data_IF_084218401317
#
_entry.id   IF_084218401317
#
_cell.length_a   1.000
_cell.length_b   1.000
_cell.length_c   1.000
_cell.angle_alpha   90.00
_cell.angle_beta   90.00
_cell.angle_gamma   90.00
#
_symmetry.space_group_name_H-M   'P 1'
#
loop_
_entity.id
_entity.type
_entity.pdbx_description
1 polymer ?
#
# COMPACT_ATOMS: atom_id res chain seq x y z
N UNK A 1 -8.26 24.94 2.60
CA UNK A 1 -6.96 24.23 1.82
C UNK A 1 -7.09 22.80 1.82
N UNK A 2 -6.69 22.35 0.64
CA UNK A 2 -6.38 20.90 0.27
C UNK A 2 -5.21 19.94 1.02
N UNK A 3 -5.13 19.35 2.09
CA UNK A 3 -4.05 18.57 2.73
C UNK A 3 -3.36 17.49 1.67
N UNK A 4 -1.93 17.23 1.86
CA UNK A 4 -1.30 16.42 1.31
C UNK A 4 -1.20 15.19 2.64
N UNK A 5 -1.53 13.74 2.31
CA UNK A 5 -1.48 13.21 3.31
C UNK A 5 -0.27 12.20 2.45
N UNK A 6 0.57 11.63 4.01
CA UNK A 6 1.89 11.03 3.82
C UNK A 6 1.87 9.96 4.80
N UNK A 7 1.75 8.66 4.06
CA UNK A 7 1.21 7.31 5.29
C UNK A 7 2.62 6.46 5.37
N UNK A 8 3.26 6.48 6.40
CA UNK A 8 4.63 6.32 6.94
C UNK A 8 4.63 4.63 6.88
N UNK A 9 5.14 3.43 6.58
CA UNK A 9 5.24 2.15 6.07
C UNK A 9 6.39 1.70 6.42
N UNK A 10 6.33 0.86 7.52
CA UNK A 10 7.99 0.19 7.58
C UNK A 10 7.91 -0.75 6.70
N UNK A 11 9.11 -1.54 5.67
CA UNK A 11 9.45 -2.73 5.30
C UNK A 11 10.53 -3.63 5.64
N UNK A 12 10.83 -4.65 5.43
CA UNK A 12 12.19 -5.28 5.40
C UNK A 12 12.86 -5.06 4.47
N UNK A 13 12.58 -5.10 2.93
CA UNK A 13 13.32 -4.74 1.63
C UNK A 13 12.28 -3.87 1.04
N UNK A 14 13.08 -2.76 1.16
CA UNK A 14 12.83 -1.81 0.16
C UNK A 14 13.23 -1.56 -1.53
N UNK A 15 14.17 -2.67 -1.84
CA UNK A 15 14.09 -2.27 -3.26
C UNK A 15 12.88 -3.40 -3.70
N UNK A 16 12.65 -4.68 -2.99
CA UNK A 16 11.29 -5.45 -3.15
C UNK A 16 9.95 -5.28 -2.94
N UNK A 17 10.05 -4.15 -2.26
CA UNK A 17 8.48 -3.26 -1.85
C UNK A 17 8.49 -2.36 -3.53
N UNK A 18 9.62 -1.49 -3.64
CA UNK A 18 9.46 -1.42 -5.09
C UNK A 18 8.94 -1.62 -5.94
N UNK A 19 9.50 -2.84 -6.27
CA UNK A 19 9.47 -4.01 -7.52
C UNK A 19 7.98 -4.10 -7.11
N UNK A 20 7.70 -4.55 -5.99
CA UNK A 20 5.89 -5.42 -5.91
C UNK A 20 4.89 -4.09 -5.96
N UNK A 21 4.99 -2.64 -5.46
CA UNK A 21 4.35 -1.85 -5.99
C UNK A 21 4.31 -1.30 -7.53
N UNK A 22 5.65 -1.33 -7.56
CA UNK A 22 5.60 -1.17 -9.27
C UNK A 22 4.91 -1.83 -10.40
N UNK A 23 4.68 -3.27 -9.65
CA UNK A 23 4.56 -4.03 -10.65
C UNK A 23 2.72 -3.76 -10.40
N UNK A 24 1.67 -3.00 -9.67
CA UNK A 24 0.50 -2.92 -9.43
C UNK A 24 0.14 -1.36 -10.36
N UNK A 25 1.56 -0.77 -10.63
CA UNK A 25 1.17 0.26 -11.54
C UNK A 25 1.72 1.59 -10.75
N UNK A 26 1.77 1.53 -9.68
CA UNK A 26 2.33 2.81 -8.82
C UNK A 26 3.75 3.32 -8.89
N UNK A 27 4.10 4.70 -9.26
CA UNK A 27 4.98 5.19 -9.32
C UNK A 27 5.75 5.46 -8.21
N UNK A 28 7.35 6.27 -8.57
CA UNK A 28 8.02 6.19 -6.66
C UNK A 28 8.38 7.84 -7.73
N UNK A 29 8.25 8.63 -6.49
CA UNK A 29 9.11 10.27 -6.72
C UNK A 29 10.40 9.97 -6.60
N UNK A 30 11.14 10.76 -7.89
CA UNK A 30 12.37 10.10 -7.46
C UNK A 30 13.34 11.17 -6.84
N UNK A 31 12.71 12.28 -6.64
CA UNK A 31 13.13 13.41 -6.16
C UNK A 31 13.11 13.39 -4.83
N UNK A 32 12.31 12.44 -4.08
CA UNK A 32 11.71 11.91 -2.54
C UNK A 32 12.61 10.36 -2.67
N UNK A 33 13.72 10.60 -1.54
CA UNK A 33 13.90 8.65 -1.86
C UNK A 33 15.35 9.02 -1.28
N UNK A 34 16.06 7.92 -0.64
CA UNK A 34 17.37 7.65 -0.40
C UNK A 34 17.53 5.88 -0.28
N UNK A 35 19.02 5.38 0.37
CA UNK A 35 18.71 4.44 0.95
C UNK A 35 18.11 3.43 2.28
N UNK A 36 16.92 4.31 2.98
CA UNK A 36 16.76 4.34 3.70
C UNK A 36 14.88 4.48 3.39
N UNK A 37 14.47 5.18 2.55
CA UNK A 37 12.98 5.89 2.06
C UNK A 37 13.23 5.89 0.65
N UNK A 38 11.74 5.25 0.14
CA UNK A 38 11.50 5.88 -1.03
C UNK A 38 10.09 6.12 -0.98
N UNK A 39 9.18 7.10 -2.02
CA UNK A 39 7.96 7.84 -1.81
C UNK A 39 7.00 7.20 -2.87
N UNK A 40 6.09 6.44 -2.66
CA UNK A 40 5.05 6.33 -3.43
C UNK A 40 4.12 7.10 -3.63
N UNK A 41 3.76 7.17 -5.17
CA UNK A 41 2.88 8.31 -5.62
C UNK A 41 1.17 7.44 -5.26
N UNK A 42 0.20 7.79 -4.28
CA UNK A 42 -0.67 6.77 -4.62
C UNK A 42 -2.33 7.82 -5.32
N UNK A 43 -1.68 9.22 -5.37
CA UNK A 43 -2.64 10.04 -6.19
C UNK A 43 -1.98 11.74 -5.78
N UNK A 44 -2.77 12.58 -6.44
CA UNK A 44 -2.13 13.89 -6.34
C UNK A 44 -1.81 14.63 -4.73
N UNK A 45 -2.64 14.13 -3.58
CA UNK A 45 -2.49 14.54 -2.27
C UNK A 45 -2.16 13.37 -1.38
N UNK A 46 -2.06 12.08 -1.64
CA UNK A 46 -1.19 10.80 -1.39
C UNK A 46 -0.58 10.35 -1.22
N UNK A 47 0.34 10.01 -0.56
CA UNK A 47 1.99 9.44 -0.59
C UNK A 47 1.87 8.20 0.30
N UNK A 48 2.86 7.52 0.32
CA UNK A 48 3.15 6.41 0.97
C UNK A 48 4.72 6.50 1.23
N UNK A 49 5.15 6.51 2.46
CA UNK A 49 6.68 6.87 2.71
C UNK A 49 7.16 5.17 3.01
N UNK A 50 7.53 4.38 2.17
CA UNK A 50 8.04 3.21 2.68
C UNK A 50 9.74 3.51 3.50
N UNK A 51 9.73 3.17 4.56
CA UNK A 51 11.25 2.98 4.99
C UNK A 51 11.35 2.00 5.66
N UNK A 52 12.65 1.47 5.29
CA UNK A 52 13.25 0.21 6.15
C UNK A 52 13.15 0.33 7.56
N UNK A 53 12.97 -0.88 7.65
CA UNK A 53 12.52 -0.90 9.40
C UNK A 53 13.53 -0.28 10.15
N UNK A 54 14.87 -0.12 10.26
CA UNK A 54 15.87 0.53 11.28
C UNK A 54 15.23 1.99 10.67
N UNK A 55 15.54 2.52 10.18
CA UNK A 55 14.72 4.08 10.11
C UNK A 55 13.60 4.77 10.30
N UNK A 56 12.76 3.58 10.26
CA UNK A 56 11.25 3.57 10.67
C UNK A 56 11.16 3.53 12.66
N UNK A 57 12.25 2.37 13.17
CA UNK A 57 12.22 2.78 14.22
C UNK A 57 12.64 4.21 14.80
N UNK A 58 13.68 4.23 14.03
CA UNK A 58 14.43 5.48 14.70
C UNK A 58 13.57 6.91 14.67
N UNK A 59 12.58 7.07 13.67
CA UNK A 59 11.85 8.21 13.45
C UNK A 59 11.01 7.91 14.19
N UNK A 60 9.87 6.75 14.22
CA UNK A 60 9.28 6.59 15.66
C UNK A 60 9.42 6.76 16.84
N UNK A 61 10.84 6.56 17.32
CA UNK A 61 10.89 6.07 18.35
C UNK A 61 10.53 4.74 19.20
N UNK A 62 10.01 3.80 18.20
CA UNK A 62 8.98 2.81 18.29
C UNK A 62 9.35 1.49 17.61
N UNK A 63 9.48 0.32 17.83
CA UNK A 63 9.56 -0.92 17.74
C UNK A 63 8.75 -1.10 16.42
N UNK A 64 8.68 -1.84 15.32
CA UNK A 64 8.11 -2.12 14.13
C UNK A 64 6.59 -3.27 14.74
N UNK A 65 5.58 -3.05 14.65
CA UNK A 65 4.40 -4.26 14.96
C UNK A 65 4.78 -5.47 14.23
N UNK A 66 4.34 -6.23 14.75
CA UNK A 66 4.25 -7.87 14.18
C UNK A 66 3.47 -7.63 12.95
N UNK A 67 3.72 -8.26 12.15
CA UNK A 67 2.95 -8.63 10.87
C UNK A 67 1.57 -8.82 11.09
N UNK A 68 1.12 -9.68 12.37
CA UNK A 68 0.15 -10.14 12.39
C UNK A 68 -1.04 -8.99 13.09
N UNK A 69 -0.36 -7.94 13.54
CA UNK A 69 -1.01 -7.00 14.34
C UNK A 69 -1.37 -6.19 13.11
N UNK A 70 -2.38 -5.65 13.10
CA UNK A 70 -3.21 -4.62 12.49
C UNK A 70 -3.55 -3.63 13.18
N UNK A 71 -3.06 -2.17 12.91
CA UNK A 71 -3.66 -1.07 13.35
C UNK A 71 -4.49 0.03 12.41
N UNK A 72 -3.65 -0.36 11.11
CA UNK A 72 -3.83 0.44 9.81
C UNK A 72 -4.40 -0.31 8.93
N UNK A 73 -5.34 0.02 7.89
CA UNK A 73 -5.72 -0.53 6.72
C UNK A 73 -5.47 0.72 5.41
N UNK A 74 -4.84 0.71 4.49
CA UNK A 74 -4.62 1.51 3.24
C UNK A 74 -5.71 0.77 2.65
N UNK A 75 -7.36 1.66 1.79
CA UNK A 75 -7.87 1.50 0.82
C UNK A 75 -7.76 2.75 -0.06
N UNK A 76 -8.01 2.08 -1.05
CA UNK A 76 -7.78 3.04 -2.38
C UNK A 76 -8.77 2.67 -3.49
N UNK A 77 -9.47 4.13 -4.06
CA UNK A 77 -10.69 3.72 -4.68
C UNK A 77 -9.99 3.19 -6.04
N UNK A 78 -10.66 2.58 -7.00
CA UNK A 78 -10.54 1.75 -8.25
C UNK A 78 -11.64 2.60 -9.14
N UNK A 79 -11.25 2.36 -10.65
CA UNK A 79 -12.01 2.73 -11.45
C UNK A 79 -13.88 1.78 -11.59
N UNK A 80 -13.41 1.01 -11.76
CA UNK A 80 -14.46 -0.10 -11.53
C UNK A 80 -14.34 -1.62 -11.25
N UNK A 81 -15.51 -2.42 -10.86
CA UNK A 81 -15.04 -3.74 -10.61
C UNK A 81 -14.14 -4.52 -10.78
N UNK A 82 -14.24 -4.49 -12.21
CA UNK A 82 -12.98 -5.35 -13.07
C UNK A 82 -11.71 -4.42 -12.26
N UNK A 83 -11.39 -3.67 -12.44
CA UNK A 83 -10.04 -2.71 -12.19
C UNK A 83 -9.43 -3.44 -10.54
N UNK A 84 -10.90 -3.54 -9.86
CA UNK A 84 -10.54 -3.82 -8.41
C UNK A 84 -9.85 -5.64 -8.91
N UNK A 85 -10.22 -6.51 -9.38
CA UNK A 85 -9.85 -7.59 -9.53
C UNK A 85 -8.77 -7.28 -10.07
N UNK A 86 -8.22 -6.67 -10.90
CA UNK A 86 -6.59 -7.18 -11.85
C UNK A 86 -5.92 -6.58 -10.98
N UNK A 87 -6.21 -5.35 -10.34
CA UNK A 87 -5.11 -5.21 -9.47
C UNK A 87 -4.51 -5.87 -7.99
N UNK A 88 -5.76 -6.91 -7.14
CA UNK A 88 -5.74 -7.73 -6.43
C UNK A 88 -5.27 -8.88 -7.20
N UNK A 89 -5.48 -9.42 -7.80
CA UNK A 89 -4.80 -10.27 -8.70
C UNK A 89 -3.16 -10.03 -9.37
N UNK A 90 -3.03 -9.04 -9.16
CA UNK A 90 -1.46 -8.66 -9.82
C UNK A 90 -0.88 -8.25 -8.52
N UNK A 91 -1.24 -8.06 -7.30
CA UNK A 91 -0.92 -8.07 -6.07
C UNK A 91 -0.81 -9.91 -5.74
N UNK A 92 -1.10 -10.68 -5.52
CA UNK A 92 -1.05 -11.66 -5.55
C UNK A 92 -0.13 -12.14 -6.47
N UNK A 93 -0.13 -11.82 -7.57
CA UNK A 93 1.12 -12.34 -8.55
C UNK A 93 2.55 -12.24 -7.89
N UNK A 94 2.60 -10.80 -7.58
CA UNK A 94 4.05 -9.88 -6.99
C UNK A 94 4.21 -10.55 -6.01
N UNK A 95 3.32 -11.39 -4.98
CA UNK A 95 4.09 -12.27 -4.05
C UNK A 95 3.18 -11.77 -2.40
N UNK A 96 2.30 -10.88 -2.70
CA UNK A 96 0.78 -10.85 -1.58
C UNK A 96 0.43 -11.62 -1.57
N UNK A 97 -0.44 -11.59 -0.53
CA UNK A 97 -1.68 -12.45 -0.08
C UNK A 97 -2.96 -11.80 -0.15
N UNK A 98 -3.99 -13.20 -0.92
CA UNK A 98 -5.63 -12.09 -0.79
C UNK A 98 -6.02 -11.91 0.83
N UNK A 99 -6.71 -10.95 0.99
CA UNK A 99 -7.13 -10.69 2.39
C UNK A 99 -8.67 -10.90 2.20
N UNK A 100 -8.99 -11.24 0.95
CA UNK A 100 -10.74 -11.40 1.10
C UNK A 100 -11.18 -10.27 -0.01
N UNK A 101 -12.79 -10.55 0.03
CA UNK A 101 -13.48 -9.53 -0.95
C UNK A 101 -15.00 -9.36 0.07
N UNK A 102 -15.36 -8.23 -0.36
CA UNK A 102 -16.74 -7.74 -0.03
C UNK A 102 -17.68 -6.85 -1.09
N UNK A 103 -18.83 -8.14 -1.30
CA UNK A 103 -19.48 -7.29 -2.58
C UNK A 103 -21.04 -6.63 -2.15
N UNK A 104 -20.97 -5.64 -1.64
CA UNK A 104 -22.01 -4.87 -0.81
C UNK A 104 -23.31 -4.01 -2.10
N UNK A 105 -23.12 -4.62 -3.09
CA UNK A 105 -24.11 -4.13 -4.14
C UNK A 105 -23.46 -2.78 -4.62
N UNK A 106 -23.62 -1.43 -3.59
CA UNK A 106 -23.44 -0.81 -4.25
C UNK A 106 -21.42 -0.06 -4.05
N UNK A 107 -20.80 -0.96 -3.06
CA UNK A 107 -19.07 -1.23 -3.13
C UNK A 107 -18.68 -2.58 -3.28
N UNK A 108 -17.97 -2.72 -4.01
CA UNK A 108 -16.73 -4.00 -4.06
C UNK A 108 -15.85 -3.74 -3.73
N UNK A 109 -15.26 -4.33 -2.40
CA UNK A 109 -14.01 -4.33 -2.25
C UNK A 109 -13.31 -5.38 -2.46
N UNK A 110 -12.00 -5.54 -2.25
CA UNK A 110 -10.88 -6.80 -2.42
C UNK A 110 -9.80 -6.27 -1.60
N UNK A 111 -9.17 -6.91 -0.43
CA UNK A 111 -8.18 -6.68 -0.01
C UNK A 111 -6.92 -7.61 -0.15
N UNK A 112 -5.81 -7.21 -0.04
CA UNK A 112 -4.23 -7.54 0.23
C UNK A 112 -3.42 -7.37 0.78
N UNK A 113 -2.87 -8.75 1.24
CA UNK A 113 -1.43 -8.18 2.30
C UNK A 113 -0.49 -8.18 1.42
N UNK A 114 0.72 -6.92 1.54
CA UNK A 114 1.87 -6.70 0.99
C UNK A 114 3.04 -7.76 1.69
N UNK A 115 4.02 -7.27 1.00
CA UNK A 115 5.44 -8.32 1.39
C UNK A 115 5.37 -8.10 2.88
N UNK A 116 4.96 -6.98 3.11
CA UNK A 116 4.95 -6.77 4.81
C UNK A 116 3.68 -7.32 5.95
N UNK A 117 3.48 -7.30 5.12
CA UNK A 117 1.65 -7.90 5.74
C UNK A 117 1.33 -7.01 6.30
N UNK A 118 1.05 -5.15 5.12
CA UNK A 118 0.26 -4.17 5.60
C UNK A 118 -0.30 -4.46 4.79
N UNK A 119 -2.00 -4.57 5.27
CA UNK A 119 -3.27 -4.75 4.64
C UNK A 119 -3.63 -3.39 4.07
N UNK A 120 -3.32 -3.49 2.65
CA UNK A 120 -4.61 -2.74 1.52
C UNK A 120 -5.63 -3.52 1.01
N UNK A 121 -6.62 -2.38 0.47
CA UNK A 121 -7.51 -2.62 -0.28
C UNK A 121 -7.64 -2.18 -1.60
N UNK A 122 -8.73 -2.71 -2.59
CA UNK A 122 -9.40 -1.55 -3.53
C UNK A 122 -11.24 -1.40 -3.39
N UNK A 123 -11.41 -0.18 -3.84
CA UNK A 123 -12.61 -0.51 -3.61
C UNK A 123 -13.38 0.32 -4.74
N UNK A 124 -14.27 -0.02 -5.15
CA UNK A 124 -15.09 0.65 -6.24
C UNK A 124 -16.62 0.73 -5.89
N UNK A 125 -17.05 1.96 -5.73
CA UNK A 125 -18.57 2.28 -5.68
C UNK A 125 -19.18 2.56 -6.81
N UNK A 126 -19.81 1.46 -7.03
CA UNK A 126 -21.20 1.69 -8.20
C UNK A 126 -22.38 2.96 -7.77
N UNK A 127 -22.58 3.24 -8.89
CA UNK A 127 -23.29 5.05 -8.87
C UNK A 127 -24.44 4.39 -9.95
#
# INVERSE_FOLDING_TARGET
MDRTAYINLPVQDLARSVEFFTALGFAFDPRVGDENTQCMVIGSGAFAMLHTTAFFEQFTSATVADPATKEVAVSLTAASHDEVDELVEQAIAAGGKDAGRQDMGFMYMRAFLDLDGHRWSFMYFAR
#
